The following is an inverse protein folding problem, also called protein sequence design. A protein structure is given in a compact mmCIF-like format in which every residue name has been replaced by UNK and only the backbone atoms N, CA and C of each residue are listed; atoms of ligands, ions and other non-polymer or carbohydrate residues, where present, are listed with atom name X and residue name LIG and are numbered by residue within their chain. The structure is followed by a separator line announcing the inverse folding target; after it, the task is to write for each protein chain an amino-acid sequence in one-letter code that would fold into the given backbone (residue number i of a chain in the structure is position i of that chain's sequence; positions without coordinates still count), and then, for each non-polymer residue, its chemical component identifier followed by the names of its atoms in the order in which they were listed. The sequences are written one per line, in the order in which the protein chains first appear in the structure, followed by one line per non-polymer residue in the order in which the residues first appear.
data_IF_063822828026
#
_entry.id   IF_063822828026
#
_cell.length_a   1.000
_cell.length_b   1.000
_cell.length_c   1.000
_cell.angle_alpha   90.00
_cell.angle_beta   90.00
_cell.angle_gamma   90.00
#
_symmetry.space_group_name_H-M   'P 1'
#
loop_
_entity.id
_entity.type
_entity.pdbx_description
1 polymer ?
#
# COMPACT_ATOMS: atom_id res chain seq x y z
N UNK A 1 -33.24 2.94 -18.80
CA UNK A 1 -32.46 1.28 -18.67
C UNK A 1 -31.40 1.33 -19.51
N UNK A 2 -30.47 0.92 -18.30
CA UNK A 2 -28.90 0.66 -18.71
C UNK A 2 -28.97 -0.51 -18.93
N UNK A 3 -28.59 -1.21 -20.02
CA UNK A 3 -28.68 -2.32 -20.32
C UNK A 3 -26.92 -3.11 -20.25
N UNK A 4 -26.33 -2.60 -19.40
CA UNK A 4 -25.63 -3.42 -18.75
C UNK A 4 -25.13 -3.70 -17.52
N UNK A 5 -24.50 -5.06 -16.97
CA UNK A 5 -24.21 -5.63 -15.82
C UNK A 5 -23.64 -4.80 -15.18
N UNK A 6 -23.88 -3.93 -14.35
CA UNK A 6 -22.99 -3.01 -13.24
C UNK A 6 -22.54 -3.60 -12.19
N UNK A 7 -21.42 -3.20 -11.91
CA UNK A 7 -20.69 -3.93 -10.67
C UNK A 7 -21.17 -3.17 -9.76
N UNK A 8 -21.26 -3.61 -8.13
CA UNK A 8 -21.39 -3.52 -7.12
C UNK A 8 -20.76 -3.37 -5.87
N UNK A 9 -20.06 -2.19 -5.28
CA UNK A 9 -19.22 -2.05 -4.58
C UNK A 9 -19.92 -1.94 -3.19
N UNK A 10 -20.28 -3.23 -2.42
CA UNK A 10 -20.47 -2.90 -0.74
C UNK A 10 -19.39 -2.87 0.20
N UNK A 11 -19.43 -1.25 0.53
CA UNK A 11 -18.66 -1.44 1.99
C UNK A 11 -19.37 -1.43 2.94
N UNK A 12 -18.67 -1.75 4.31
CA UNK A 12 -18.71 -2.20 5.67
C UNK A 12 -17.87 -1.90 6.47
N UNK A 13 -18.19 -1.23 7.56
CA UNK A 13 -17.30 -1.43 8.94
C UNK A 13 -16.11 -2.21 9.27
N UNK A 14 -16.72 -3.51 9.58
CA UNK A 14 -16.33 -4.08 10.20
C UNK A 14 -16.29 -5.43 9.45
N UNK A 15 -14.98 -6.28 9.60
CA UNK A 15 -14.36 -8.18 8.88
C UNK A 15 -15.93 -8.39 9.40
N UNK A 16 -16.38 -8.71 10.60
CA UNK A 16 -17.39 -9.88 10.88
C UNK A 16 -19.06 -9.01 9.77
N UNK A 17 -19.05 -7.56 9.59
CA UNK A 17 -19.86 -7.29 8.96
C UNK A 17 -19.93 -7.90 6.96
N UNK A 18 -18.44 -7.74 6.95
CA UNK A 18 -18.43 -7.99 5.56
C UNK A 18 -18.78 -9.70 5.34
N UNK A 19 -18.29 -10.42 6.41
CA UNK A 19 -18.93 -12.18 6.47
C UNK A 19 -20.25 -12.27 6.78
N UNK A 20 -21.14 -11.25 7.01
CA UNK A 20 -22.09 -11.42 7.12
C UNK A 20 -23.30 -10.94 5.86
N UNK A 21 -22.61 -10.01 4.76
CA UNK A 21 -22.91 -9.88 4.11
C UNK A 21 -23.07 -10.68 2.76
N UNK A 22 -21.87 -11.20 2.73
CA UNK A 22 -21.65 -12.12 2.03
C UNK A 22 -22.57 -13.57 2.07
N UNK A 23 -22.25 -13.68 3.76
CA UNK A 23 -23.58 -14.89 3.70
C UNK A 23 -24.92 -15.11 3.36
N UNK A 24 -25.57 -13.79 3.40
CA UNK A 24 -26.68 -13.06 2.57
C UNK A 24 -26.38 -13.45 1.66
N UNK A 25 -25.55 -12.74 0.73
CA UNK A 25 -25.18 -12.89 -0.34
C UNK A 25 -25.33 -14.13 -1.35
N UNK A 26 -24.82 -14.78 -0.51
CA UNK A 26 -24.85 -16.26 -1.06
C UNK A 26 -26.22 -16.58 -0.83
N UNK A 27 -26.80 -17.23 0.63
CA UNK A 27 -28.09 -17.40 0.45
C UNK A 27 -29.30 -16.72 -0.75
N UNK A 28 -29.24 -14.73 -0.79
CA UNK A 28 -30.00 -14.90 -1.97
C UNK A 28 -29.83 -15.18 -3.39
N UNK A 29 -28.45 -15.97 -4.27
CA UNK A 29 -27.76 -16.54 -5.04
C UNK A 29 -28.73 -17.88 -4.84
N UNK A 30 -28.52 -18.54 -3.97
CA UNK A 30 -29.23 -19.98 -3.90
C UNK A 30 -30.94 -19.83 -3.92
N UNK A 31 -31.82 -18.66 -3.69
CA UNK A 31 -32.64 -18.11 -3.76
C UNK A 31 -33.27 -17.98 -5.01
N UNK A 32 -32.33 -17.45 -6.14
CA UNK A 32 -32.40 -17.02 -7.59
C UNK A 32 -32.29 -17.85 -7.71
N UNK A 33 -31.28 -18.88 -7.85
CA UNK A 33 -31.35 -20.29 -8.84
C UNK A 33 -32.49 -21.35 -7.95
N UNK A 34 -32.82 -21.15 -7.19
CA UNK A 34 -34.52 -22.05 -6.77
C UNK A 34 -35.86 -21.11 -7.47
N UNK A 35 -35.72 -20.12 -7.78
CA UNK A 35 -36.69 -19.39 -8.22
C UNK A 35 -36.29 -19.64 -10.25
N UNK A 36 -35.30 -20.10 -10.62
CA UNK A 36 -35.02 -19.96 -12.13
C UNK A 36 -34.40 -18.87 -12.83
N UNK A 37 -34.21 -18.10 -11.98
CA UNK A 37 -33.08 -17.30 -12.29
C UNK A 37 -31.55 -17.42 -12.20
N UNK A 38 -30.98 -18.45 -13.21
CA UNK A 38 -29.59 -18.70 -13.50
C UNK A 38 -28.68 -17.34 -14.03
N UNK A 39 -28.29 -16.82 -12.74
CA UNK A 39 -27.32 -15.98 -13.06
C UNK A 39 -25.59 -16.71 -13.82
N UNK A 40 -25.63 -16.73 -15.16
CA UNK A 40 -24.49 -16.96 -15.83
C UNK A 40 -23.43 -16.02 -15.54
N UNK A 41 -22.39 -17.09 -14.83
CA UNK A 41 -20.83 -16.38 -14.85
C UNK A 41 -21.07 -15.44 -13.31
N UNK A 42 -21.59 -15.34 -12.48
CA UNK A 42 -21.50 -14.11 -11.28
C UNK A 42 -20.65 -14.39 -10.23
N UNK A 43 -19.97 -13.91 -9.78
CA UNK A 43 -18.70 -14.10 -9.16
C UNK A 43 -18.93 -12.46 -7.69
N UNK A 44 -19.07 -13.09 -6.33
CA UNK A 44 -19.46 -12.56 -5.40
C UNK A 44 -18.21 -12.69 -4.68
N UNK A 45 -17.61 -11.40 -4.01
CA UNK A 45 -15.80 -11.50 -3.62
C UNK A 45 -15.95 -11.00 -2.61
N UNK A 46 -15.26 -11.27 -0.89
CA UNK A 46 -14.85 -10.66 0.00
C UNK A 46 -13.38 -9.92 0.03
N UNK A 47 -13.43 -8.65 0.18
CA UNK A 47 -11.86 -8.43 0.44
C UNK A 47 -11.46 -8.22 1.67
N UNK A 48 -10.54 -8.26 2.36
CA UNK A 48 -9.72 -8.01 3.64
C UNK A 48 -8.51 -7.53 3.63
N UNK A 49 -7.71 -7.85 4.58
CA UNK A 49 -6.48 -7.48 4.79
C UNK A 49 -5.43 -8.95 4.56
N UNK A 50 -3.98 -8.69 4.07
CA UNK A 50 -3.41 -10.06 4.73
C UNK A 50 -3.26 -10.65 5.33
N UNK A 51 -3.45 -10.33 6.99
CA UNK A 51 -3.84 -10.81 7.76
C UNK A 51 -4.73 -12.00 7.69
N UNK A 52 -5.80 -11.29 7.14
CA UNK A 52 -6.85 -12.43 7.59
C UNK A 52 -7.15 -13.46 6.09
N UNK A 53 -6.28 -13.63 5.07
CA UNK A 53 -6.20 -14.40 3.96
C UNK A 53 -5.10 -15.32 3.51
N UNK A 54 -3.96 -14.65 4.42
CA UNK A 54 -2.81 -15.08 4.55
C UNK A 54 -3.10 -16.96 4.69
N UNK A 55 -2.11 -17.99 4.13
CA UNK A 55 -2.65 -19.09 4.18
C UNK A 55 -0.75 -19.36 4.42
N UNK A 56 0.21 -18.89 4.59
CA UNK A 56 1.88 -19.28 4.33
C UNK A 56 2.19 -19.48 5.96
N UNK A 57 2.19 -20.87 6.29
CA UNK A 57 2.50 -20.99 7.76
C UNK A 57 3.32 -20.52 8.42
N UNK A 58 4.62 -19.98 7.97
CA UNK A 58 5.23 -19.14 8.88
C UNK A 58 4.84 -17.26 9.22
N UNK A 59 3.49 -17.18 8.37
CA UNK A 59 3.34 -15.60 8.18
C UNK A 59 1.98 -15.40 8.78
N UNK A 60 1.04 -16.69 8.56
CA UNK A 60 -0.76 -16.58 9.19
C UNK A 60 -0.49 -16.40 10.24
N UNK A 61 1.03 -17.13 11.41
CA UNK A 61 0.89 -16.96 12.63
C UNK A 61 1.22 -15.33 13.24
N UNK A 62 1.47 -14.42 12.72
CA UNK A 62 1.63 -13.57 12.80
C UNK A 62 0.65 -12.44 13.45
N UNK A 63 0.35 -12.09 14.33
CA UNK A 63 -0.56 -11.51 15.33
C UNK A 63 -0.82 -9.83 14.71
N UNK A 64 0.02 -9.45 13.91
CA UNK A 64 0.01 -8.24 13.60
C UNK A 64 0.28 -7.52 11.97
N UNK A 65 -0.72 -7.06 11.35
CA UNK A 65 -0.81 -6.75 10.39
C UNK A 65 0.52 -6.36 9.65
N UNK A 66 0.91 -5.12 10.23
CA UNK A 66 2.70 -4.50 9.82
C UNK A 66 3.37 -6.05 9.23
N UNK A 67 3.47 -6.83 10.30
CA UNK A 67 4.86 -7.59 10.53
C UNK A 67 4.29 -9.00 8.85
N UNK A 68 3.06 -9.00 8.79
CA UNK A 68 2.64 -9.74 8.20
C UNK A 68 2.79 -9.48 6.54
N UNK A 69 2.84 -8.27 6.48
CA UNK A 69 2.78 -7.33 4.91
C UNK A 69 4.14 -7.48 5.13
N UNK A 70 5.18 -7.40 5.88
CA UNK A 70 6.72 -7.15 5.68
C UNK A 70 7.17 -8.29 5.20
N UNK A 71 6.68 -9.40 6.11
CA UNK A 71 6.93 -11.06 5.89
C UNK A 71 6.70 -11.11 4.59
N UNK A 72 5.17 -10.81 4.22
CA UNK A 72 4.64 -11.27 2.91
C UNK A 72 5.55 -10.81 1.69
N UNK A 73 6.34 -9.44 2.28
CA UNK A 73 6.83 -8.92 1.20
C UNK A 73 8.59 -9.27 1.20
N UNK A 74 9.02 -9.96 1.89
CA UNK A 74 10.25 -10.66 1.93
C UNK A 74 10.30 -11.71 0.72
N UNK A 75 9.32 -12.15 0.67
CA UNK A 75 9.29 -13.44 -0.17
C UNK A 75 8.42 -13.09 -1.46
N UNK A 76 7.78 -12.07 -1.74
CA UNK A 76 6.86 -11.67 -3.19
C UNK A 76 7.63 -10.72 -3.43
N UNK A 77 8.82 -9.76 -3.35
CA UNK A 77 9.12 -8.45 -4.02
C UNK A 77 9.99 -8.67 -4.74
N UNK A 78 10.07 -7.84 -5.95
CA UNK A 78 9.84 -8.07 -7.55
C UNK A 78 11.41 -8.58 -7.70
N UNK A 79 12.42 -7.88 -6.74
CA UNK A 79 13.77 -8.04 -6.70
C UNK A 79 14.38 -9.43 -5.78
N UNK A 80 13.48 -9.91 -5.04
CA UNK A 80 13.92 -11.04 -4.57
C UNK A 80 13.56 -12.03 -5.22
N UNK A 81 12.48 -12.34 -6.13
CA UNK A 81 12.00 -13.31 -6.96
C UNK A 81 12.97 -13.10 -8.16
N UNK A 82 13.63 -12.08 -8.68
CA UNK A 82 15.03 -11.44 -9.22
C UNK A 82 16.17 -12.30 -9.01
N UNK A 83 16.75 -12.20 -7.46
CA UNK A 83 17.57 -12.77 -7.27
C UNK A 83 17.69 -14.53 -6.65
N UNK A 84 16.44 -14.90 -6.44
CA UNK A 84 15.90 -15.83 -6.42
C UNK A 84 16.72 -16.91 -7.40
N UNK A 85 16.43 -16.58 -8.49
CA UNK A 85 16.42 -16.41 -10.15
C UNK A 85 17.98 -17.24 -10.43
N UNK A 86 18.89 -15.76 -10.12
CA UNK A 86 20.16 -16.12 -9.83
C UNK A 86 21.31 -16.61 -9.03
N UNK A 87 20.65 -16.79 -7.94
CA UNK A 87 21.34 -16.75 -6.85
C UNK A 87 20.75 -18.86 -5.98
N UNK A 88 19.68 -18.79 -6.60
CA UNK A 88 19.14 -20.68 -6.44
C UNK A 88 18.97 -20.92 -4.79
N UNK A 89 19.03 -19.77 -3.57
CA UNK A 89 18.83 -20.11 -2.35
C UNK A 89 18.21 -19.05 -1.55
N UNK A 90 16.73 -18.77 -1.78
CA UNK A 90 15.97 -17.58 -1.46
C UNK A 90 14.52 -18.43 -1.52
N UNK A 91 14.09 -18.60 -0.07
CA UNK A 91 12.99 -18.92 0.48
C UNK A 91 11.48 -18.02 -0.30
N UNK A 92 11.41 -18.52 -1.28
CA UNK A 92 9.70 -17.51 -2.19
C UNK A 92 8.57 -18.30 -1.57
N UNK A 93 7.48 -17.70 -1.86
CA UNK A 93 6.18 -17.87 -1.63
C UNK A 93 5.49 -18.98 -2.57
N UNK A 94 5.92 -20.39 -2.33
CA UNK A 94 5.11 -20.67 -3.40
C UNK A 94 3.64 -20.64 -3.37
N UNK A 95 2.87 -20.35 -2.54
CA UNK A 95 1.82 -19.80 -3.30
C UNK A 95 1.40 -18.86 -4.18
N UNK A 96 2.08 -18.31 -3.66
CA UNK A 96 1.85 -16.82 -4.68
C UNK A 96 3.04 -16.79 -6.11
N UNK A 97 3.94 -17.71 -6.41
CA UNK A 97 4.19 -17.83 -7.60
C UNK A 97 3.18 -19.30 -8.36
N UNK A 98 2.99 -20.17 -7.65
CA UNK A 98 1.76 -20.51 -8.60
C UNK A 98 0.78 -19.82 -8.83
N UNK A 99 0.42 -18.69 -8.09
CA UNK A 99 -0.80 -18.08 -9.15
C UNK A 99 -0.03 -16.86 -10.33
N UNK A 100 1.11 -16.59 -9.94
CA UNK A 100 1.79 -16.29 -10.76
C UNK A 100 1.88 -16.94 -12.65
N UNK A 101 2.21 -18.02 -12.32
CA UNK A 101 1.87 -19.20 -13.65
C UNK A 101 0.60 -19.70 -14.17
N UNK A 102 -0.67 -19.09 -13.42
CA UNK A 102 -2.01 -19.56 -13.87
C UNK A 102 -2.68 -18.54 -14.80
N UNK A 103 -3.39 -18.75 -15.34
CA UNK A 103 -3.99 -17.95 -16.35
C UNK A 103 -5.38 -17.27 -15.52
N UNK A 104 -5.57 -16.36 -15.77
CA UNK A 104 -7.04 -15.29 -15.25
C UNK A 104 -8.52 -16.15 -15.24
N UNK A 105 -8.38 -16.95 -16.64
CA UNK A 105 -9.88 -17.75 -16.66
C UNK A 105 -10.26 -18.99 -15.31
N UNK A 106 -9.21 -19.50 -15.33
CA UNK A 106 -9.13 -20.79 -14.25
C UNK A 106 -8.92 -20.64 -12.91
N UNK A 107 -9.05 -18.94 -12.72
CA UNK A 107 -8.65 -18.60 -11.12
C UNK A 107 -9.52 -18.50 -10.46
N UNK A 108 -10.91 -18.40 -10.86
CA UNK A 108 -12.13 -18.78 -9.90
C UNK A 108 -13.62 -19.24 -10.31
N UNK A 109 -13.60 -20.00 -10.29
CA UNK A 109 -15.25 -20.65 -10.79
C UNK A 109 -16.27 -19.65 -10.55
N UNK A 110 -17.34 -19.35 -11.10
CA UNK A 110 -18.50 -18.69 -10.56
C UNK A 110 -19.24 -18.93 -9.22
N UNK A 111 -19.78 -18.35 -8.28
CA UNK A 111 -19.75 -18.09 -7.15
C UNK A 111 -19.66 -16.90 -6.35
N UNK A 112 -20.11 -17.43 -5.07
CA UNK A 112 -19.76 -16.33 -3.92
C UNK A 112 -19.32 -17.02 -3.17
N UNK A 113 -18.02 -16.04 -2.65
CA UNK A 113 -16.90 -16.26 -1.79
C UNK A 113 -16.67 -15.70 -0.75
N UNK A 114 -16.98 -16.53 0.51
CA UNK A 114 -16.51 -16.12 1.96
C UNK A 114 -15.08 -15.81 2.03
N UNK A 115 -14.44 -15.11 3.15
CA UNK A 115 -12.95 -14.96 3.13
C UNK A 115 -12.30 -16.23 3.70
N UNK A 116 -13.58 -17.65 4.43
CA UNK A 116 -13.27 -18.79 4.61
C UNK A 116 -13.08 -19.91 3.55
N UNK A 117 -14.23 -19.45 2.90
CA UNK A 117 -14.16 -19.98 1.30
C UNK A 117 -12.97 -19.89 0.49
N UNK A 118 -12.33 -18.45 0.26
CA UNK A 118 -11.33 -18.08 -0.31
C UNK A 118 -9.90 -18.94 0.08
N UNK A 119 -9.95 -18.87 1.74
CA UNK A 119 -8.73 -19.11 2.11
C UNK A 119 -8.58 -20.68 1.73
N UNK A 120 -9.84 -21.49 2.01
CA UNK A 120 -9.56 -23.08 1.73
C UNK A 120 -9.80 -23.55 0.32
N UNK A 121 -9.91 -22.65 -0.70
CA UNK A 121 -9.88 -22.65 -2.06
C UNK A 121 -8.28 -22.35 -2.22
N UNK A 122 -7.97 -21.53 -1.72
CA UNK A 122 -6.43 -20.80 -1.78
C UNK A 122 -5.41 -22.30 -1.04
N UNK A 123 -5.91 -23.16 -0.32
CA UNK A 123 -5.11 -24.03 0.42
C UNK A 123 -5.45 -25.39 -0.58
N UNK A 124 -6.41 -25.63 -0.89
CA UNK A 124 -6.32 -26.73 -2.03
C UNK A 124 -5.87 -26.38 -2.99
N UNK A 125 -5.86 -25.41 -3.22
CA UNK A 125 -5.21 -25.57 -5.13
C UNK A 125 -3.61 -24.55 -4.90
N UNK A 126 -2.96 -24.53 -3.64
CA UNK A 126 -1.72 -24.13 -3.74
C UNK A 126 -2.17 -22.44 -4.07
N UNK A 127 -2.66 -22.21 -3.84
CA UNK A 127 -2.89 -19.85 -4.51
C UNK A 127 -2.81 -19.50 -3.25
N UNK A 128 -2.36 -18.15 -3.97
CA UNK A 128 -1.92 -16.96 -2.49
C UNK A 128 -4.14 -16.22 -2.61
N UNK A 129 -4.91 -16.04 -1.30
CA UNK A 129 -6.42 -15.91 -1.55
C UNK A 129 -6.31 -14.73 -1.59
N UNK A 130 -4.94 -13.95 -0.65
CA UNK A 130 -5.31 -12.29 -1.24
C UNK A 130 -4.55 -12.15 -1.96
N UNK A 131 -3.77 -12.27 -3.22
CA UNK A 131 -2.92 -12.19 -4.31
C UNK A 131 -4.29 -12.76 -5.31
N UNK A 132 -4.90 -13.57 -5.15
CA UNK A 132 -6.05 -14.16 -6.06
C UNK A 132 -7.34 -12.72 -5.50
N UNK A 133 -7.79 -13.17 -4.62
CA UNK A 133 -8.89 -11.75 -4.67
C UNK A 133 -8.59 -10.61 -5.20
N UNK A 134 -7.49 -10.09 -5.40
CA UNK A 134 -7.07 -8.96 -5.82
C UNK A 134 -7.31 -9.16 -7.46
N UNK A 135 -6.55 -10.18 -7.77
CA UNK A 135 -6.64 -10.43 -9.50
C UNK A 135 -8.11 -10.61 -10.39
N UNK A 136 -9.29 -11.46 -9.23
CA UNK A 136 -10.66 -11.18 -9.45
C UNK A 136 -11.23 -10.18 -10.20
N UNK A 137 -10.84 -9.05 -9.03
CA UNK A 137 -11.11 -7.62 -8.81
C UNK A 137 -12.01 -7.37 -10.19
N UNK A 138 -11.21 -7.28 -11.45
CA UNK A 138 -11.76 -7.16 -12.95
C UNK A 138 -12.90 -8.07 -13.39
N UNK A 139 -13.42 -8.80 -12.65
CA UNK A 139 -14.20 -9.79 -13.03
C UNK A 139 -15.20 -10.25 -12.33
N UNK A 140 -15.20 -9.74 -10.86
CA UNK A 140 -16.50 -9.76 -9.92
C UNK A 140 -17.24 -8.81 -10.46
N UNK A 141 -18.58 -9.44 -10.33
CA UNK A 141 -19.82 -8.55 -10.18
C UNK A 141 -20.30 -7.89 -8.68
N UNK A 142 -20.12 -8.17 -7.46
CA UNK A 142 -20.43 -7.87 -6.39
C UNK A 142 -18.75 -8.03 -5.34
N UNK A 143 -18.31 -6.97 -5.35
CA UNK A 143 -17.14 -6.95 -3.85
C UNK A 143 -17.70 -6.16 -2.91
N UNK A 144 -17.47 -7.12 -1.78
CA UNK A 144 -17.49 -6.34 -0.54
C UNK A 144 -16.77 -6.32 0.54
N UNK A 145 -16.07 -5.48 0.81
CA UNK A 145 -14.92 -4.93 1.62
C UNK A 145 -15.25 -3.36 2.78
N UNK A 146 -13.82 -3.53 2.62
CA UNK A 146 -13.99 -2.26 4.22
C UNK A 146 -13.69 -0.42 3.45
N UNK A 147 -14.79 0.03 4.26
CA UNK A 147 -14.41 1.84 3.79
C UNK A 147 -13.52 2.12 3.78
N UNK A 148 -12.07 2.12 4.36
CA UNK A 148 -10.86 1.91 4.53
C UNK A 148 -10.03 1.67 3.29
N UNK A 149 -10.71 0.75 2.15
CA UNK A 149 -10.10 0.34 0.93
C UNK A 149 -10.73 1.41 -0.03
N UNK A 150 -11.38 2.00 0.12
CA UNK A 150 -12.44 2.66 -0.78
C UNK A 150 -11.59 4.81 -0.36
N UNK A 151 -11.58 5.29 0.96
CA UNK A 151 -11.71 5.70 1.60
C UNK A 151 -9.78 6.71 1.99
N UNK A 152 -9.17 5.80 2.18
CA UNK A 152 -7.87 6.21 2.59
C UNK A 152 -7.77 5.90 0.96
N UNK A 153 -6.51 7.31 0.22
CA UNK A 153 -6.17 7.27 -0.83
C UNK A 153 -5.12 6.24 -1.34
N UNK A 154 -4.13 5.64 0.07
CA UNK A 154 -3.17 4.50 -0.32
C UNK A 154 -3.34 3.77 -0.62
N UNK A 155 -4.93 2.92 -0.58
CA UNK A 155 -5.16 1.71 -0.69
C UNK A 155 -6.31 2.08 -2.02
N UNK A 156 -7.51 2.99 -1.93
CA UNK A 156 -8.22 3.28 -2.96
C UNK A 156 -7.22 3.54 -4.79
N UNK A 157 -6.39 4.30 -4.73
CA UNK A 157 -5.60 4.23 -6.12
C UNK A 157 -5.23 2.84 -6.38
N UNK A 158 -5.05 1.83 -5.88
CA UNK A 158 -4.77 0.20 -5.84
C UNK A 158 -5.82 -0.97 -6.37
N UNK A 159 -7.38 -0.47 -5.92
CA UNK A 159 -8.11 -0.60 -6.18
C UNK A 159 -9.55 0.09 -6.90
N UNK A 160 -9.10 1.33 -6.83
CA UNK A 160 -10.35 2.00 -7.78
C UNK A 160 -10.11 1.90 -9.45
N UNK A 161 -8.50 2.29 -9.34
CA UNK A 161 -7.99 1.79 -11.05
C UNK A 161 -8.76 0.58 -11.77
N UNK A 162 -9.48 -0.40 -11.10
CA UNK A 162 -10.19 -1.26 -11.03
C UNK A 162 -11.35 -1.67 -11.71
N UNK A 163 -12.34 -0.56 -10.95
CA UNK A 163 -13.56 -0.32 -11.29
C UNK A 163 -14.05 0.47 -12.42
N UNK A 164 -15.18 -0.16 -13.02
CA UNK A 164 -15.66 0.83 -13.96
C UNK A 164 -16.29 2.30 -13.74
N UNK A 165 -16.06 2.96 -14.68
CA UNK A 165 -17.14 4.74 -13.90
C UNK A 165 -18.62 3.92 -13.52
N UNK A 166 -19.19 2.37 -13.95
CA UNK A 166 -20.63 2.80 -14.12
C UNK A 166 -20.95 1.77 -12.95
N UNK A 167 -20.17 1.53 -11.70
CA UNK A 167 -19.76 1.16 -11.20
C UNK A 167 -20.76 1.57 -10.01
N UNK A 168 -22.11 0.56 -8.85
CA UNK A 168 -22.51 1.22 -8.12
C UNK A 168 -22.05 0.82 -6.50
N UNK A 169 -21.79 2.04 -5.85
CA UNK A 169 -20.82 1.74 -4.26
C UNK A 169 -22.17 2.02 -3.60
N UNK A 170 -22.43 1.29 -2.54
CA UNK A 170 -23.37 1.26 -1.78
C UNK A 170 -21.99 1.15 0.22
N UNK A 171 -22.58 2.23 0.69
CA UNK A 171 -21.97 3.03 1.86
C UNK A 171 -22.85 2.06 2.79
N UNK A 172 -22.70 1.04 3.73
CA UNK A 172 -23.71 1.16 4.65
C UNK A 172 -22.79 1.72 5.62
N UNK A 173 -23.97 1.46 6.73
CA UNK A 173 -23.71 2.37 8.51
C UNK A 173 -22.86 3.59 7.84
N UNK A 174 -23.23 4.40 6.83
CA UNK A 174 -22.70 5.88 6.38
C UNK A 174 -21.94 6.67 7.80
N UNK A 175 -22.77 6.70 8.64
CA UNK A 175 -22.76 7.92 9.64
C UNK A 175 -21.20 8.10 10.15
N UNK A 176 -20.24 7.08 10.30
CA UNK A 176 -19.19 7.35 10.42
C UNK A 176 -17.97 7.86 9.12
N UNK A 177 -18.62 8.10 8.26
CA UNK A 177 -17.71 8.39 6.58
C UNK A 177 -16.84 9.34 7.47
N UNK A 178 -17.39 10.59 8.19
CA UNK A 178 -16.52 11.67 8.57
C UNK A 178 -15.19 11.46 8.95
N UNK A 179 -15.51 10.74 10.10
CA UNK A 179 -14.33 10.08 11.45
C UNK A 179 -13.42 9.45 10.61
N UNK A 180 -13.87 8.43 9.55
CA UNK A 180 -12.78 7.61 8.78
C UNK A 180 -11.93 8.29 7.78
N UNK A 181 -12.90 9.49 7.18
CA UNK A 181 -11.88 10.75 6.24
C UNK A 181 -11.29 11.24 6.75
N UNK A 182 -11.23 11.76 8.44
CA UNK A 182 -10.13 12.83 9.21
C UNK A 182 -9.35 11.80 10.18
N UNK A 183 -9.99 10.12 10.31
CA UNK A 183 -8.60 9.43 10.35
C UNK A 183 -7.64 8.76 9.50
N UNK A 184 -8.10 8.64 8.04
CA UNK A 184 -7.33 8.68 6.78
C UNK A 184 -6.25 9.26 6.27
N UNK A 185 -6.15 10.66 6.82
CA UNK A 185 -5.23 11.87 6.58
C UNK A 185 -4.58 12.44 7.79
N UNK A 186 -5.12 12.10 8.82
CA UNK A 186 -4.40 12.01 10.13
C UNK A 186 -3.27 11.21 10.26
N UNK A 187 -2.37 12.30 10.70
CA UNK A 187 -0.46 11.20 11.18
C UNK A 187 -0.23 12.11 12.35
N UNK A 188 -0.13 11.49 13.25
CA UNK A 188 0.08 11.44 14.63
C UNK A 188 1.68 10.94 14.69
N UNK A 189 2.66 12.04 15.48
CA UNK A 189 4.22 11.69 15.44
C UNK A 189 4.17 11.96 17.21
N UNK A 190 4.32 11.22 17.66
CA UNK A 190 4.90 10.67 19.20
C UNK A 190 6.95 10.80 19.42
N UNK A 191 7.15 11.09 19.94
CA UNK A 191 8.60 11.39 20.60
C UNK A 191 9.38 9.52 20.00
N UNK A 192 8.65 8.86 20.35
CA UNK A 192 9.22 7.34 20.22
C UNK A 192 9.18 6.94 18.55
N UNK A 193 8.45 7.70 17.86
CA UNK A 193 8.13 7.63 16.41
C UNK A 193 9.42 8.43 15.77
N UNK A 194 9.61 9.63 16.71
CA UNK A 194 11.11 10.54 15.72
C UNK A 194 12.27 9.54 16.14
N UNK A 195 12.34 9.45 17.50
CA UNK A 195 13.49 8.54 18.10
C UNK A 195 13.79 7.46 17.32
N UNK A 196 12.91 6.60 16.60
CA UNK A 196 12.94 6.09 15.81
C UNK A 196 13.33 6.07 14.39
N UNK A 197 12.54 6.95 13.71
CA UNK A 197 13.07 7.68 12.58
C UNK A 197 14.63 7.92 12.73
N UNK A 198 14.85 8.54 13.91
CA UNK A 198 16.26 8.53 13.40
C UNK A 198 17.27 7.79 13.29
N UNK A 199 17.24 6.62 14.07
CA UNK A 199 18.18 5.62 13.93
C UNK A 199 17.88 4.31 12.44
N UNK A 200 16.78 5.22 11.89
CA UNK A 200 16.03 4.78 10.69
C UNK A 200 17.00 5.25 9.65
N UNK A 201 17.42 6.47 9.66
CA UNK A 201 17.56 7.52 8.80
C UNK A 201 19.73 7.30 9.09
N UNK A 202 20.00 7.00 10.07
CA UNK A 202 21.20 6.58 10.05
C UNK A 202 21.73 5.43 9.57
N UNK A 203 20.86 4.19 9.64
CA UNK A 203 21.02 3.24 8.87
C UNK A 203 20.65 2.81 7.07
N UNK A 204 20.08 3.95 7.16
CA UNK A 204 19.46 3.94 5.40
C UNK A 204 20.57 4.84 4.78
N UNK A 205 21.73 5.99 5.97
CA UNK A 205 22.84 5.96 5.50
C UNK A 205 23.90 5.89 4.93
N UNK A 206 23.87 4.41 6.34
CA UNK A 206 25.09 3.59 6.13
C UNK A 206 25.22 2.77 4.69
N UNK A 207 23.84 2.10 4.38
CA UNK A 207 23.29 1.33 3.21
C UNK A 207 23.47 1.77 2.41
N UNK A 208 23.47 3.46 1.73
CA UNK A 208 23.77 4.39 0.60
C UNK A 208 25.23 4.28 0.56
N UNK A 209 26.22 4.58 1.64
CA UNK A 209 27.46 4.55 1.17
C UNK A 209 27.95 2.93 0.94
N UNK A 210 27.39 1.55 1.64
CA UNK A 210 27.68 0.49 1.40
C UNK A 210 27.39 0.14 -0.12
N UNK A 211 25.92 0.59 -0.75
CA UNK A 211 25.77 0.47 -1.48
C UNK A 211 26.55 1.47 -2.94
N UNK A 212 26.73 2.51 -2.37
CA UNK A 212 27.96 3.64 -3.42
C UNK A 212 29.59 2.67 -3.60
N UNK A 213 30.05 1.55 -2.48
CA UNK A 213 31.00 1.16 -2.54
C UNK A 213 30.88 0.08 -3.15
N UNK A 214 29.97 -0.67 -3.27
CA UNK A 214 29.67 -2.09 -3.69
C UNK A 214 28.99 -1.86 -5.27
N UNK A 215 28.33 -0.81 -5.67
CA UNK A 215 27.35 -1.01 -6.93
C UNK A 215 27.15 0.63 -7.16
N UNK A 216 27.58 1.74 -7.82
CA UNK A 216 27.30 2.60 -8.04
C UNK A 216 26.44 3.08 -9.56
N UNK A 217 26.26 1.92 -9.89
CA UNK A 217 25.47 2.12 -11.34
C UNK A 217 23.94 1.96 -10.65
N UNK A 218 23.53 0.94 -9.95
CA UNK A 218 22.04 1.55 -9.61
C UNK A 218 21.69 2.89 -9.00
N UNK A 219 23.21 3.27 -8.14
CA UNK A 219 21.99 4.65 -7.60
C UNK A 219 22.38 5.69 -9.13
N UNK A 220 23.27 5.33 -9.53
CA UNK A 220 23.34 6.52 -11.34
C UNK A 220 22.30 6.33 -11.62
N UNK A 221 21.64 4.75 -12.58
CA UNK A 221 20.33 4.67 -12.79
C UNK A 221 19.05 5.27 -12.11
N UNK A 222 19.07 5.05 -10.53
CA UNK A 222 17.77 6.02 -10.10
C UNK A 222 17.85 7.41 -10.71
N UNK A 223 19.33 7.88 -10.36
CA UNK A 223 19.16 9.21 -10.37
C UNK A 223 18.74 10.04 -12.17
N UNK A 224 19.18 8.94 -12.76
CA UNK A 224 18.16 9.09 -14.14
C UNK A 224 16.88 8.95 -14.26
N UNK A 225 16.34 8.13 -13.40
CA UNK A 225 14.83 8.36 -13.77
C UNK A 225 14.51 9.06 -13.17
N UNK A 226 15.15 9.93 -11.89
CA UNK A 226 14.51 10.89 -11.24
C UNK A 226 14.95 12.17 -12.03
N UNK A 227 15.40 11.98 -13.36
CA UNK A 227 15.29 13.49 -14.15
C UNK A 227 14.61 12.99 -15.20
N UNK A 228 14.12 12.30 -15.74
CA UNK A 228 13.08 11.70 -16.43
C UNK A 228 11.89 11.98 -16.20
N UNK A 229 11.79 11.52 -14.83
CA UNK A 229 10.29 12.13 -14.22
C UNK A 229 10.12 11.16 -13.21
N UNK A 230 9.00 10.38 -11.87
CA UNK A 230 8.67 9.75 -11.17
C UNK A 230 7.65 8.60 -11.80
N UNK A 231 6.97 9.02 -13.22
CA UNK A 231 5.65 8.10 -13.65
C UNK A 231 5.87 7.03 -13.83
N UNK A 232 7.51 6.64 -14.42
CA UNK A 232 7.23 5.62 -14.92
C UNK A 232 8.27 4.36 -13.73
N UNK A 233 8.16 4.93 -12.91
CA UNK A 233 8.73 4.20 -11.86
C UNK A 233 7.93 3.31 -10.97
N UNK A 234 6.36 4.09 -10.99
CA UNK A 234 5.35 3.80 -10.44
C UNK A 234 4.25 2.59 -11.09
N UNK A 235 4.73 2.93 -12.58
CA UNK A 235 3.99 2.45 -13.23
C UNK A 235 4.62 0.64 -13.19
N UNK A 236 5.85 0.65 -13.02
CA UNK A 236 6.88 -0.38 -13.72
C UNK A 236 6.60 -1.06 -11.97
N UNK A 237 5.90 -2.20 -11.89
CA UNK A 237 5.35 -3.04 -11.09
C UNK A 237 4.84 -3.02 -9.70
N UNK A 238 3.33 -2.74 -10.12
CA UNK A 238 2.34 -2.88 -9.01
C UNK A 238 2.29 -3.37 -7.36
N UNK A 239 3.03 -4.29 -7.70
CA UNK A 239 2.88 -5.25 -6.65
C UNK A 239 3.30 -4.92 -5.16
N UNK A 240 4.91 -3.90 -5.56
CA UNK A 240 5.28 -3.57 -4.76
C UNK A 240 4.90 -1.85 -3.74
N UNK A 241 3.98 -1.75 -3.76
CA UNK A 241 3.19 -0.56 -3.34
C UNK A 241 3.01 -0.45 -1.50
N UNK A 242 4.07 0.11 -0.94
CA UNK A 242 3.21 -0.50 0.84
C UNK A 242 4.09 1.33 1.11
N UNK A 243 4.49 2.07 0.08
CA UNK A 243 5.22 3.31 1.12
C UNK A 243 4.74 4.76 -0.25
N UNK A 244 3.74 4.48 -1.29
CA UNK A 244 3.39 5.85 -1.50
C UNK A 244 2.37 6.64 -0.71
N UNK A 245 2.95 8.17 -0.74
CA UNK A 245 1.83 8.99 -0.31
C UNK A 245 1.33 9.32 -1.61
N UNK A 246 -0.16 8.77 -1.23
CA UNK A 246 -1.23 9.31 -2.94
C UNK A 246 -2.01 10.39 -2.65
N UNK A 247 -1.49 11.53 -1.97
CA UNK A 247 -2.54 12.65 -1.62
C UNK A 247 -1.82 13.95 -2.42
N UNK A 248 -0.67 13.57 -3.15
CA UNK A 248 0.04 13.77 -4.25
C UNK A 248 -1.21 14.43 -5.55
N UNK A 249 -1.23 15.82 -6.15
CA UNK A 249 -2.03 15.39 -7.21
C UNK A 249 -0.86 14.89 -8.36
N UNK A 250 -2.23 14.37 -9.52
CA UNK A 250 -1.52 13.83 -10.49
C UNK A 250 -0.49 14.89 -11.31
N UNK A 251 -0.23 16.28 -11.16
CA UNK A 251 0.83 17.11 -11.72
C UNK A 251 2.02 17.01 -11.41
N UNK A 252 1.76 16.80 -9.68
CA UNK A 252 3.34 16.80 -8.81
C UNK A 252 4.22 15.19 -9.85
N UNK A 253 3.43 14.53 -9.47
CA UNK A 253 3.78 13.44 -10.39
C UNK A 253 4.74 13.37 -11.76
N UNK A 254 4.40 14.52 -12.29
CA UNK A 254 4.77 14.64 -13.94
C UNK A 254 6.27 15.88 -13.52
N UNK A 255 6.26 16.60 -12.21
CA UNK A 255 7.39 17.16 -12.15
C UNK A 255 8.99 16.41 -11.75
N UNK A 256 9.52 17.15 -12.47
CA UNK A 256 11.22 15.94 -12.12
C UNK A 256 11.21 16.50 -10.40
N UNK A 257 11.96 16.02 -9.25
CA UNK A 257 12.58 15.71 -8.27
C UNK A 257 13.35 17.07 -8.26
N UNK A 258 13.18 17.68 -7.14
CA UNK A 258 14.02 18.88 -7.13
C UNK A 258 15.84 18.47 -6.99
N UNK A 259 16.74 19.14 -7.63
CA UNK A 259 17.89 18.41 -7.61
C UNK A 259 18.49 18.57 -6.27
N UNK A 260 18.07 19.19 -4.93
CA UNK A 260 18.27 19.06 -4.12
C UNK A 260 18.26 17.85 -3.08
N UNK A 261 17.52 16.83 -3.59
CA UNK A 261 17.18 15.51 -3.51
C UNK A 261 17.47 14.41 -3.97
N UNK A 262 17.71 14.72 -5.25
CA UNK A 262 18.54 13.42 -6.24
C UNK A 262 19.00 12.90 -5.64
N UNK A 263 20.01 12.84 -4.98
CA UNK A 263 21.10 12.16 -4.97
C UNK A 263 20.74 11.67 -3.38
N UNK A 264 20.77 10.28 -2.85
CA UNK A 264 20.70 9.52 -1.76
C UNK A 264 21.08 10.38 -0.32
N UNK A 265 22.41 11.04 -0.84
CA UNK A 265 23.33 11.39 0.52
C UNK A 265 22.76 12.39 1.04
N UNK A 266 21.82 13.61 -0.38
CA UNK A 266 21.75 14.86 -0.08
C UNK A 266 19.58 14.72 1.12
N UNK A 267 19.63 13.79 0.42
CA UNK A 267 18.20 13.09 0.97
C UNK A 267 18.43 12.37 2.06
N UNK A 268 19.02 12.05 2.37
CA UNK A 268 19.17 11.43 3.81
C UNK A 268 19.89 12.69 4.74
N UNK A 269 20.32 13.48 4.61
CA UNK A 269 21.14 14.96 4.99
C UNK A 269 19.91 15.83 5.29
N UNK A 270 19.04 15.30 4.20
CA UNK A 270 17.45 16.29 4.43
C UNK A 270 16.97 16.05 5.56
N UNK A 271 16.45 14.53 5.35
CA UNK A 271 15.86 13.91 6.35
C UNK A 271 16.47 13.85 8.06
N UNK A 272 17.40 14.02 8.07
CA UNK A 272 18.05 14.24 9.51
C UNK A 272 17.05 15.59 9.76
N UNK A 273 18.04 16.72 9.11
CA UNK A 273 17.68 18.02 8.98
C UNK A 273 16.24 17.81 9.56
N UNK A 274 15.46 17.81 9.02
CA UNK A 274 13.67 17.61 9.44
C UNK A 274 13.12 16.72 10.37
N UNK A 275 14.27 15.72 10.93
CA UNK A 275 13.43 14.98 12.19
C UNK A 275 13.92 15.78 13.48
N UNK A 276 15.32 16.55 13.38
CA UNK A 276 15.73 17.46 14.45
C UNK A 276 15.06 18.57 14.02
N UNK A 277 14.40 18.90 13.60
CA UNK A 277 13.70 20.10 13.82
C UNK A 277 12.47 19.66 14.41
N UNK A 278 11.81 18.58 13.94
CA UNK A 278 10.39 18.20 14.49
C UNK A 278 10.60 17.68 15.78
N UNK A 279 12.00 17.53 16.61
CA UNK A 279 12.16 16.89 18.04
C UNK A 279 12.54 18.46 18.48
N UNK A 280 12.90 19.37 18.29
CA UNK A 280 12.96 20.82 18.99
C UNK A 280 11.50 21.26 18.88
N UNK A 281 10.80 21.13 17.60
CA UNK A 281 9.00 21.58 17.84
C UNK A 281 8.22 20.65 18.32
N UNK A 282 8.49 19.23 19.04
CA UNK A 282 8.54 19.09 20.34
C UNK A 282 8.97 19.28 21.52
N UNK A 283 10.08 20.04 22.00
CA UNK A 283 10.11 20.03 23.39
C UNK A 283 9.19 21.22 24.27
N UNK A 284 8.32 22.17 23.46
CA UNK A 284 7.80 23.24 23.75
C UNK A 284 6.68 22.96 25.08
N UNK A 285 6.29 22.87 26.02
CA UNK A 285 6.11 22.44 27.23
C UNK A 285 4.24 23.32 27.38
N UNK A 286 4.28 23.55 26.36
CA UNK A 286 2.80 24.42 26.22
C UNK A 286 1.94 23.74 25.38
N UNK A 287 0.58 23.97 25.09
CA UNK A 287 -0.29 23.25 23.95
C UNK A 287 0.39 24.64 23.15
N UNK A 288 0.34 24.04 21.51
CA UNK A 288 0.75 25.15 20.27
C UNK A 288 -0.21 24.38 19.55
N UNK A 289 -1.14 25.24 18.84
CA UNK A 289 -1.85 25.06 17.33
C UNK A 289 -1.46 25.83 16.46
N UNK A 290 -0.92 25.59 15.17
CA UNK A 290 -0.52 26.38 13.93
C UNK A 290 -0.90 25.96 13.12
N UNK A 291 -0.90 27.10 11.72
CA UNK A 291 -1.10 26.78 10.29
C UNK A 291 -0.37 25.91 9.77
N UNK A 292 -0.74 25.47 8.71
CA UNK A 292 0.06 24.76 7.54
C UNK A 292 1.29 25.82 6.67
N UNK A 293 0.80 27.00 6.61
CA UNK A 293 1.79 28.06 5.83
C UNK A 293 2.67 28.56 7.41
N UNK A 294 2.35 28.83 8.47
CA UNK A 294 2.97 29.13 9.41
C UNK A 294 3.98 28.25 9.98
N UNK A 295 3.40 27.24 9.95
CA UNK A 295 4.54 26.12 10.17
C UNK A 295 5.79 25.90 8.73
N UNK A 296 5.12 26.56 7.83
CA UNK A 296 6.06 26.24 6.12
C UNK A 296 7.08 27.16 6.10
N UNK A 297 6.32 28.24 6.89
CA UNK A 297 7.68 29.58 6.71
C UNK A 297 8.74 29.55 7.54
N UNK A 298 8.13 28.80 9.10
CA UNK A 298 8.85 28.61 10.01
C UNK A 298 10.48 27.77 9.86
N UNK A 299 9.87 26.32 9.05
CA UNK A 299 10.42 25.51 9.01
C UNK A 299 11.61 26.18 7.70
N UNK A 300 11.45 27.24 6.70
CA UNK A 300 12.21 27.87 5.92
C UNK A 300 13.01 29.07 6.31
N UNK A 301 12.76 29.23 7.58
CA UNK A 301 13.53 30.54 8.76
C UNK A 301 14.77 29.64 9.33
N UNK A 302 14.55 28.52 9.57
CA UNK A 302 15.02 27.83 10.73
C UNK A 302 16.14 27.00 10.30
N UNK A 303 15.68 26.19 9.09
CA UNK A 303 16.42 25.10 8.69
C UNK A 303 16.38 25.31 7.28
N UNK A 304 16.03 26.18 6.38
CA UNK A 304 16.39 26.82 4.80
C UNK A 304 16.01 25.19 3.77
N UNK A 305 14.85 24.75 4.75
CA UNK A 305 14.55 23.87 4.13
C UNK A 305 13.04 24.47 3.23
N UNK A 306 12.32 24.30 1.80
CA UNK A 306 12.00 24.83 0.87
C UNK A 306 10.82 23.68 0.61
N UNK A 307 9.74 24.61 0.34
CA UNK A 307 8.27 23.70 0.44
C UNK A 307 8.23 22.96 -0.34
N UNK A 308 9.28 22.80 -1.75
CA UNK A 308 9.59 21.89 -2.80
C UNK A 308 9.89 20.50 -2.15
N UNK A 309 11.54 20.46 -1.97
CA UNK A 309 11.44 19.09 -1.05
C UNK A 309 10.62 18.40 -0.49
N UNK A 310 9.87 19.14 0.04
CA UNK A 310 8.79 18.53 1.08
C UNK A 310 7.97 17.57 0.47
N UNK A 311 7.24 17.83 -0.70
CA UNK A 311 6.35 17.30 -1.15
C UNK A 311 6.80 16.11 -2.02
N UNK A 312 8.01 16.15 -2.32
CA UNK A 312 8.53 14.91 -2.65
C UNK A 312 8.86 13.66 -1.45
N UNK A 313 8.72 14.01 -0.96
CA UNK A 313 9.33 13.37 0.44
C UNK A 313 8.80 11.85 0.41
N UNK A 314 7.95 11.52 0.49
CA UNK A 314 7.40 10.12 0.48
C UNK A 314 7.30 9.24 -0.56
N UNK A 315 7.57 10.16 -1.64
CA UNK A 315 7.80 9.39 -2.73
C UNK A 315 9.28 9.13 -3.40
N UNK A 316 10.60 10.18 -2.57
CA UNK A 316 11.86 9.81 -2.67
C UNK A 316 12.39 8.87 -2.37
N UNK A 317 11.59 8.50 -0.96
CA UNK A 317 11.97 7.54 0.35
C UNK A 317 11.54 6.43 -0.34
N UNK A 318 10.39 6.17 -1.02
CA UNK A 318 9.73 4.84 -1.48
C UNK A 318 10.82 4.59 -3.16
N UNK A 319 11.24 5.29 -3.53
CA UNK A 319 12.19 4.99 -4.54
C UNK A 319 13.46 4.64 -4.03
N UNK A 320 14.32 5.23 -2.71
CA UNK A 320 15.24 4.98 -2.05
C UNK A 320 15.51 3.62 -1.58
N UNK A 321 14.03 3.08 -1.00
CA UNK A 321 13.77 1.90 -0.18
C UNK A 321 14.10 0.10 -1.52
N UNK A 322 13.27 0.83 -2.41
CA UNK A 322 13.23 0.12 -3.31
C UNK A 322 14.46 -0.67 -4.08
N UNK A 323 15.37 1.07 -4.12
CA UNK A 323 16.66 0.93 -4.67
C UNK A 323 18.05 0.31 -3.89
N UNK A 324 17.34 0.47 -2.85
CA UNK A 324 18.23 -0.61 -1.65
C UNK A 324 18.19 -1.71 -1.20
N UNK A 325 17.30 -2.01 -2.03
CA UNK A 325 16.16 -3.34 -1.93
C UNK A 325 16.35 -3.52 -0.53
N UNK A 326 15.73 -2.92 0.20
CA UNK A 326 14.94 -3.19 1.90
C UNK A 326 14.35 -3.94 2.05
N UNK A 327 14.62 -5.20 2.61
CA UNK A 327 13.40 -6.25 2.75
C UNK A 327 12.24 -5.59 4.12
N UNK A 328 13.10 -5.36 5.34
CA UNK A 328 12.22 -4.95 6.46
C UNK A 328 12.29 -3.51 6.54
N UNK A 329 10.42 -3.23 6.34
CA UNK A 329 9.91 -1.86 6.57
C UNK A 329 9.35 -1.70 7.61
N UNK A 330 9.35 -2.79 8.61
CA UNK A 330 8.86 -2.11 9.95
C UNK A 330 9.99 -1.08 10.38
N UNK A 331 10.93 -1.15 10.40
CA UNK A 331 11.97 -0.90 10.72
C UNK A 331 12.45 0.70 10.57
N UNK A 332 11.34 0.97 9.22
CA UNK A 332 11.12 2.15 8.36
C UNK A 332 9.79 2.98 8.34
N UNK A 333 9.01 1.98 9.16
CA UNK A 333 7.42 2.76 8.90
C UNK A 333 7.61 4.03 10.11
N UNK A 334 8.30 3.92 10.92
CA UNK A 334 8.56 5.64 11.45
C UNK A 334 8.47 6.61 10.60
N UNK A 335 10.22 6.18 9.50
CA UNK A 335 10.53 7.18 9.10
C UNK A 335 9.80 7.79 7.68
N UNK A 336 8.91 6.83 7.52
CA UNK A 336 7.51 6.62 6.39
C UNK A 336 6.29 7.67 6.94
N UNK A 337 6.23 7.31 7.97
CA UNK A 337 5.72 8.64 9.15
C UNK A 337 5.84 9.98 8.53
N UNK A 338 7.43 9.91 9.31
CA UNK A 338 7.43 11.20 9.01
C UNK A 338 7.68 11.90 7.51
N UNK A 339 8.00 10.96 6.71
CA UNK A 339 8.18 11.41 5.12
C UNK A 339 6.70 11.34 4.83
N UNK A 340 5.43 10.86 4.76
CA UNK A 340 4.03 11.52 4.54
C UNK A 340 3.50 12.39 5.54
N UNK A 341 4.01 12.85 6.77
CA UNK A 341 3.90 14.36 6.67
C UNK A 341 4.75 15.20 6.64
N UNK A 342 5.69 15.21 6.09
CA UNK A 342 6.76 16.26 5.53
C UNK A 342 5.64 16.41 4.05
N UNK A 343 4.97 15.68 3.26
CA UNK A 343 4.74 15.66 2.21
C UNK A 343 3.14 16.43 1.77
#
# INVERSE_FOLDING_TARGET
FYPGRRKLVYCSRTVPEIDKALAELKRLMEYRQRQGCADENFIGLGLTSRKNLCVHPQVSTERKGAIVDARCREMTASWVRQKAQTVGNIELCDFFETLQTMETSELLPSGVYTLEDLTDYGKAHKMCPYYLSRRVIPMADVIIYSFHYMLDPKVAELVSKEFEKDSIVVFDEAHNIDSICIDSLSIDINERTLRSSTASVERLGERVDEMKAQNSEKLRGEYDRLVEGLRDALAARDEDLVLSNPILPDHVLNEAVPGNIRKAEHFVRFLKRFIEYLKARMRVMHVVAETTPSFLKHIREVTYIERKPLRFCAERLASLVRTLEITDLEEYGALAKVAGFAT
#
